data_IF_577337761978
#
_entry.id   IF_577337761978
#
_cell.length_a   1.000
_cell.length_b   1.000
_cell.length_c   1.000
_cell.angle_alpha   90.00
_cell.angle_beta   90.00
_cell.angle_gamma   90.00
#
_symmetry.space_group_name_H-M   'P 1'
#
loop_
_entity.id
_entity.type
_entity.pdbx_description
1 polymer ?
#
# COMPACT_ATOMS: atom_id res chain seq x y z
N UNK A 1 -0.71 -21.16 7.64
CA UNK A 1 -0.43 -19.88 6.54
C UNK A 1 -1.77 -19.35 6.08
N UNK A 2 -1.63 -17.45 6.25
CA UNK A 2 -2.37 -16.75 6.06
C UNK A 2 -2.66 -17.06 4.56
N UNK A 3 -4.15 -16.86 4.21
CA UNK A 3 -4.88 -16.86 2.98
C UNK A 3 -4.60 -15.74 2.24
N UNK A 4 -4.46 -15.77 0.92
CA UNK A 4 -4.19 -14.85 -0.26
C UNK A 4 -5.56 -13.76 0.20
N UNK A 5 -6.85 -14.43 -0.02
CA UNK A 5 -7.86 -13.72 0.03
C UNK A 5 -8.50 -12.84 1.12
N UNK A 6 -7.83 -12.77 2.08
CA UNK A 6 -7.98 -12.28 3.92
C UNK A 6 -6.62 -11.34 3.58
N UNK A 7 -5.49 -11.66 3.09
CA UNK A 7 -4.55 -10.46 2.53
C UNK A 7 -4.94 -9.79 2.00
N UNK A 8 -5.85 -9.83 0.70
CA UNK A 8 -6.94 -8.87 0.19
C UNK A 8 -7.70 -8.03 0.74
N UNK A 9 -8.15 -9.03 1.49
CA UNK A 9 -9.67 -7.59 1.79
C UNK A 9 -8.91 -7.28 3.41
N UNK A 10 -7.71 -7.16 4.01
CA UNK A 10 -7.07 -6.73 5.02
C UNK A 10 -6.44 -5.01 3.86
N UNK A 11 -5.71 -5.68 2.91
CA UNK A 11 -5.52 -4.41 1.92
C UNK A 11 -6.56 -3.31 1.51
N UNK A 12 -7.55 -3.93 1.24
CA UNK A 12 -8.91 -2.86 0.59
C UNK A 12 -9.41 -2.10 2.08
N UNK A 13 -9.22 -3.11 3.02
CA UNK A 13 -10.13 -2.40 4.32
C UNK A 13 -9.09 -1.51 4.72
N UNK A 14 -7.75 -1.74 4.68
CA UNK A 14 -6.84 -0.36 4.86
C UNK A 14 -6.77 1.36 4.40
N UNK A 15 -6.72 0.46 3.02
CA UNK A 15 -6.53 1.64 1.85
C UNK A 15 -8.13 2.49 1.77
N UNK A 16 -9.25 1.96 2.52
CA UNK A 16 -10.61 2.36 2.57
C UNK A 16 -10.36 3.59 3.76
N UNK A 17 -9.34 3.64 4.93
CA UNK A 17 -10.03 4.44 6.08
C UNK A 17 -8.66 4.82 5.83
N UNK A 18 -7.62 4.83 5.44
CA UNK A 18 -5.96 5.13 5.42
C UNK A 18 -4.73 5.43 4.75
N UNK A 19 -4.06 6.17 4.38
CA UNK A 19 -3.38 6.66 3.53
C UNK A 19 -2.37 6.46 3.90
N UNK A 20 -1.02 6.00 2.81
CA UNK A 20 0.18 5.36 3.32
C UNK A 20 1.17 6.60 3.94
N UNK A 21 0.65 7.80 3.76
CA UNK A 21 1.16 8.89 4.00
C UNK A 21 1.30 9.15 5.63
N UNK A 22 0.06 8.80 6.52
CA UNK A 22 -0.17 8.75 7.61
C UNK A 22 0.13 7.67 8.46
N UNK A 23 -0.46 6.17 7.84
CA UNK A 23 0.20 5.08 8.49
C UNK A 23 0.48 3.61 7.65
N UNK A 24 1.26 3.52 8.44
CA UNK A 24 1.85 2.37 7.40
C UNK A 24 0.89 1.33 7.42
N UNK A 25 1.32 -0.25 6.23
CA UNK A 25 -0.03 -1.12 6.86
C UNK A 25 0.27 -2.22 7.56
N UNK A 26 1.51 -1.97 8.11
CA UNK A 26 2.33 -2.93 9.33
C UNK A 26 1.52 -2.16 10.70
N UNK A 27 1.67 -0.60 11.03
CA UNK A 27 0.76 -0.27 12.22
C UNK A 27 -0.43 -0.46 12.02
N UNK A 28 -1.14 -0.41 11.07
CA UNK A 28 -2.55 -0.57 10.99
C UNK A 28 -3.14 -2.58 11.26
N UNK A 29 -2.24 -3.32 11.12
CA UNK A 29 -2.29 -4.52 11.29
C UNK A 29 -2.22 -4.66 13.00
N UNK A 30 -1.10 -4.05 13.15
CA UNK A 30 -0.93 -3.94 14.91
C UNK A 30 -1.68 -3.03 15.00
N UNK A 31 -2.48 -2.64 14.86
CA UNK A 31 -3.66 -1.77 15.48
C UNK A 31 -5.30 -2.77 15.40
N UNK A 32 -4.97 -2.99 14.36
CA UNK A 32 -6.38 -4.18 14.52
C UNK A 32 -5.85 -5.51 15.29
N UNK A 33 -4.87 -6.02 15.40
CA UNK A 33 -5.20 -7.03 16.15
C UNK A 33 -4.89 -6.83 17.84
N UNK A 34 -5.19 -5.53 17.85
CA UNK A 34 -5.23 -5.59 19.53
C UNK A 34 -6.14 -4.69 19.84
N UNK A 35 -6.98 -4.09 18.82
CA UNK A 35 -8.48 -3.52 19.34
C UNK A 35 -9.92 -4.19 18.79
N UNK A 36 -9.37 -5.06 17.62
CA UNK A 36 -10.47 -6.10 17.32
C UNK A 36 -10.52 -7.32 17.56
N UNK A 37 -11.64 -7.51 18.17
CA UNK A 37 -11.31 -8.96 19.26
C UNK A 37 -11.62 -9.82 18.19
N UNK A 38 -12.25 -9.76 16.58
CA UNK A 38 -12.75 -10.82 15.76
C UNK A 38 -11.27 -11.04 14.52
N UNK A 39 -10.36 -9.93 14.68
CA UNK A 39 -9.19 -9.93 13.97
C UNK A 39 -8.34 -11.39 13.42
N UNK A 40 -8.19 -12.08 14.95
CA UNK A 40 -7.61 -13.36 14.70
C UNK A 40 -8.51 -14.54 14.15
N UNK A 41 -9.40 -14.21 14.86
CA UNK A 41 -10.83 -15.15 13.73
C UNK A 41 -10.51 -14.84 12.73
N UNK A 42 -11.04 -14.12 12.32
CA UNK A 42 -11.36 -13.53 10.77
C UNK A 42 -9.55 -14.10 10.53
N UNK A 43 -9.13 -13.73 10.44
CA UNK A 43 -7.49 -14.23 10.00
C UNK A 43 -6.86 -15.55 9.49
N UNK A 44 -7.21 -16.60 10.78
CA UNK A 44 -6.50 -17.42 10.54
C UNK A 44 -8.16 -18.62 10.60
N UNK A 45 -9.53 -17.88 9.94
CA UNK A 45 -10.10 -18.92 10.47
C UNK A 45 -10.70 -20.18 11.24
N UNK A 46 -10.14 -19.69 13.16
CA UNK A 46 -9.77 -19.96 13.58
C UNK A 46 -10.86 -19.76 14.78
N UNK A 47 -11.61 -20.75 15.96
CA UNK A 47 -12.80 -20.02 17.13
C UNK A 47 -11.61 -20.10 17.93
N UNK A 48 -11.32 -18.80 18.32
CA UNK A 48 -9.88 -18.10 19.51
C UNK A 48 -10.83 -18.41 20.74
N UNK A 49 -10.49 -19.20 21.97
CA UNK A 49 -10.56 -19.06 23.19
C UNK A 49 -10.35 -17.95 23.88
N UNK A 50 -8.74 -17.44 23.45
CA UNK A 50 -8.69 -16.63 24.46
C UNK A 50 -6.76 -16.00 24.04
N UNK A 51 -6.43 -16.87 23.11
CA UNK A 51 -5.32 -16.53 22.71
C UNK A 51 -4.31 -17.17 21.41
N UNK A 52 -3.82 -16.64 20.83
CA UNK A 52 -2.65 -17.75 19.83
C UNK A 52 -1.64 -18.07 20.55
N UNK A 53 -1.85 -19.41 19.19
CA UNK A 53 -0.56 -20.72 19.14
C UNK A 53 0.84 -20.43 19.84
N UNK A 54 1.82 -20.62 19.90
CA UNK A 54 3.43 -20.14 19.60
C UNK A 54 3.58 -20.23 17.72
N UNK A 55 2.81 -20.82 17.10
CA UNK A 55 2.90 -21.53 15.71
C UNK A 55 2.53 -19.83 14.67
N UNK A 56 1.04 -20.01 15.50
CA UNK A 56 0.23 -18.87 14.90
C UNK A 56 0.92 -17.50 15.25
N UNK A 57 1.73 -17.05 16.75
CA UNK A 57 2.27 -16.11 16.56
C UNK A 57 2.92 -15.98 16.08
N UNK A 58 4.08 -17.01 15.64
CA UNK A 58 4.91 -17.33 14.55
C UNK A 58 4.53 -16.56 12.92
N UNK A 59 3.79 -17.44 12.75
CA UNK A 59 3.40 -16.91 11.30
C UNK A 59 2.62 -15.88 11.55
N UNK A 60 1.75 -14.74 12.56
CA UNK A 60 1.64 -13.46 12.27
C UNK A 60 2.90 -12.87 12.42
N UNK A 61 3.83 -12.71 13.12
CA UNK A 61 4.88 -11.99 13.38
C UNK A 61 5.43 -11.98 11.87
N UNK A 62 5.85 -13.32 11.40
CA UNK A 62 6.04 -13.51 9.67
C UNK A 62 5.33 -12.70 8.69
N UNK A 63 4.00 -12.38 8.92
CA UNK A 63 3.53 -12.28 7.84
C UNK A 63 2.97 -10.29 8.54
N UNK A 64 3.46 -10.06 9.58
CA UNK A 64 3.86 -8.40 9.82
C UNK A 64 5.06 -7.64 8.95
N UNK A 65 6.09 -8.77 9.08
CA UNK A 65 7.48 -8.38 8.27
C UNK A 65 7.18 -8.19 6.93
N UNK A 66 6.46 -9.24 6.21
CA UNK A 66 6.28 -9.46 4.26
C UNK A 66 6.10 -7.96 3.99
N UNK A 67 6.76 -7.95 3.16
CA UNK A 67 5.76 -5.87 2.10
C UNK A 67 4.39 -7.00 1.38
N UNK A 68 3.78 -6.40 1.52
CA UNK A 68 2.36 -7.00 1.23
C UNK A 68 1.94 -5.44 0.12
N UNK A 69 2.37 -4.50 0.06
CA UNK A 69 1.83 -2.91 -0.94
C UNK A 69 3.19 -3.21 -1.75
N UNK A 70 3.03 -2.98 -3.05
CA UNK A 70 4.06 -1.91 -3.90
C UNK A 70 3.00 -0.87 -5.02
N UNK A 71 4.01 -0.01 -4.96
CA UNK A 71 3.11 1.01 -5.62
C UNK A 71 4.24 1.52 -6.89
N UNK A 72 3.22 2.01 -7.68
CA UNK A 72 3.90 2.49 -8.95
C UNK A 72 3.28 4.04 -9.15
N UNK A 73 4.34 4.80 -10.09
CA UNK A 73 4.53 6.50 -10.36
C UNK A 73 3.15 6.69 -12.11
N UNK A 74 1.71 6.35 -11.65
CA UNK A 74 1.63 6.64 -13.26
C UNK A 74 1.56 8.62 -13.51
N UNK A 75 1.31 8.60 -14.86
CA UNK A 75 1.94 10.25 -15.12
C UNK A 75 0.51 10.09 -16.54
N UNK A 76 -0.26 10.87 -16.01
CA UNK A 76 -1.60 11.01 -17.07
C UNK A 76 -0.95 12.64 -17.65
N UNK A 77 -1.90 13.49 -18.83
CA UNK A 77 -2.58 14.22 -19.98
C UNK A 77 -3.62 14.07 -20.21
N UNK A 78 -4.15 14.85 -20.90
CA UNK A 78 -5.23 15.53 -21.18
C UNK A 78 -5.93 14.34 -22.50
N UNK A 79 -4.37 13.61 -23.22
CA UNK A 79 -4.21 12.79 -24.40
C UNK A 79 -3.26 11.63 -24.12
N UNK A 80 -2.76 11.15 -23.25
CA UNK A 80 -1.67 10.05 -22.80
C UNK A 80 -1.62 9.76 -21.76
N UNK A 81 -0.95 8.62 -21.07
CA UNK A 81 -0.92 7.61 -19.53
C UNK A 81 0.22 7.12 -20.00
N UNK A 82 1.02 7.12 -18.89
CA UNK A 82 2.49 6.26 -18.76
C UNK A 82 2.61 5.59 -17.27
N UNK A 83 2.93 4.43 -17.22
CA UNK A 83 3.56 4.03 -16.27
C UNK A 83 5.11 4.00 -15.92
N UNK A 84 5.67 4.17 -14.87
CA UNK A 84 6.88 4.23 -14.78
C UNK A 84 7.45 2.88 -14.81
N UNK A 85 6.87 1.77 -14.16
CA UNK A 85 6.50 0.65 -14.00
C UNK A 85 7.29 0.09 -12.43
N UNK A 86 7.12 1.26 -11.80
CA UNK A 86 7.73 0.60 -10.38
C UNK A 86 7.21 -0.86 -9.42
N UNK A 87 7.84 -1.27 -9.07
CA UNK A 87 7.08 -1.94 -7.65
C UNK A 87 8.24 -2.05 -6.50
N UNK A 88 7.87 -0.67 -5.98
CA UNK A 88 8.43 0.13 -4.64
C UNK A 88 7.58 0.02 -3.94
N UNK A 89 7.86 1.08 -2.52
CA UNK A 89 7.59 1.22 -1.21
C UNK A 89 6.53 2.31 -1.64
N UNK A 90 5.63 3.07 -1.19
CA UNK A 90 5.39 4.27 -1.26
C UNK A 90 6.11 5.61 -0.97
N UNK A 91 6.90 5.45 -0.04
CA UNK A 91 7.80 6.63 0.40
C UNK A 91 8.95 6.66 -0.75
N UNK A 92 9.68 5.74 -1.33
CA UNK A 92 10.37 5.61 -2.23
C UNK A 92 9.75 6.48 -3.29
N UNK A 93 8.47 5.93 -4.07
CA UNK A 93 7.83 6.53 -4.89
C UNK A 93 7.26 8.26 -4.73
N UNK A 94 7.35 8.44 -3.31
CA UNK A 94 6.69 9.86 -3.17
C UNK A 94 8.00 11.04 -3.03
N UNK A 95 9.24 10.04 -2.84
CA UNK A 95 10.68 10.81 -2.57
C UNK A 95 10.79 10.74 -4.30
N UNK A 96 10.65 9.99 -5.28
CA UNK A 96 11.37 10.04 -6.73
C UNK A 96 10.51 11.21 -7.22
N UNK A 97 9.47 11.11 -6.75
CA UNK A 97 8.27 12.61 -6.82
C UNK A 97 9.30 14.09 -6.69
N UNK A 98 9.29 13.92 -5.41
CA UNK A 98 9.81 15.31 -4.96
C UNK A 98 11.05 15.39 -5.23
N UNK A 99 11.86 14.53 -5.63
CA UNK A 99 13.48 14.83 -6.39
C UNK A 99 13.22 15.59 -7.79
N UNK A 100 12.12 15.13 -8.79
CA UNK A 100 12.13 15.23 -10.08
C UNK A 100 11.38 16.22 -10.33
N UNK A 101 10.00 16.17 -9.32
CA UNK A 101 8.88 17.17 -10.10
C UNK A 101 9.50 18.60 -10.55
N UNK A 102 9.63 19.21 -11.32
CA UNK A 102 9.74 20.52 -11.86
C UNK A 102 11.01 20.58 -12.52
N UNK A 103 11.49 19.29 -12.57
CA UNK A 103 12.82 19.03 -13.92
C UNK A 103 12.58 19.07 -14.97
N UNK A 104 13.70 18.56 -16.13
CA UNK A 104 13.57 18.13 -17.44
C UNK A 104 13.58 16.95 -17.32
N UNK A 105 13.89 15.65 -16.36
CA UNK A 105 13.97 14.50 -15.93
C UNK A 105 13.19 13.63 -16.73
N UNK A 106 12.78 12.26 -17.52
CA UNK A 106 11.78 11.39 -17.69
C UNK A 106 10.72 11.94 -18.08
N UNK A 107 9.21 11.23 -17.52
CA UNK A 107 8.41 11.61 -17.86
C UNK A 107 7.86 13.11 -17.14
N UNK A 108 8.37 13.29 -15.94
CA UNK A 108 8.50 14.96 -15.30
C UNK A 108 8.37 15.87 -16.49
N UNK A 109 9.24 15.34 -17.91
CA UNK A 109 9.05 16.85 -18.76
C UNK A 109 8.36 16.59 -19.96
N UNK A 110 7.49 15.20 -20.01
CA UNK A 110 6.84 15.10 -21.40
C UNK A 110 5.48 15.53 -20.67
N UNK A 111 5.54 14.90 -19.40
CA UNK A 111 3.58 15.16 -18.57
C UNK A 111 3.26 16.70 -17.85
N UNK A 112 4.16 17.74 -18.50
CA UNK A 112 4.00 19.06 -17.48
C UNK A 112 2.82 19.44 -17.41
N UNK A 113 2.08 20.12 -16.54
CA UNK A 113 0.57 20.72 -16.84
C UNK A 113 -0.20 19.15 -16.66
N UNK A 114 -0.24 17.83 -16.77
CA UNK A 114 -0.64 16.99 -16.28
C UNK A 114 -0.52 16.87 -14.61
N UNK A 115 -0.78 15.55 -14.46
CA UNK A 115 -1.03 15.03 -13.26
C UNK A 115 0.03 13.96 -13.23
N UNK A 116 1.10 13.50 -11.69
CA UNK A 116 1.23 12.14 -11.58
C UNK A 116 0.91 11.51 -10.17
N UNK A 117 0.36 10.62 -10.11
CA UNK A 117 0.01 9.37 -9.44
C UNK A 117 0.66 8.31 -9.03
N UNK A 118 0.45 8.34 -7.33
CA UNK A 118 1.02 7.29 -6.73
C UNK A 118 -0.11 6.09 -6.63
N UNK A 119 -0.16 4.83 -7.14
CA UNK A 119 -0.97 3.94 -7.13
C UNK A 119 -0.41 2.71 -6.63
N UNK A 120 -1.13 1.97 -5.83
CA UNK A 120 -0.78 0.50 -5.60
C UNK A 120 -1.28 -0.25 -6.44
N UNK A 121 -0.09 -1.48 -6.75
CA UNK A 121 -0.12 -2.60 -7.72
C UNK A 121 -1.19 -3.44 -6.97
N UNK A 122 -1.80 -3.82 -6.18
CA UNK A 122 -2.61 -4.50 -5.37
C UNK A 122 -3.74 -4.38 -5.80
N UNK A 123 -4.47 -2.79 -5.71
CA UNK A 123 -5.73 -2.75 -5.68
C UNK A 123 -5.92 -1.47 -7.04
N UNK A 124 -4.98 -1.20 -7.61
CA UNK A 124 -5.40 -0.17 -8.77
C UNK A 124 -5.83 0.95 -7.60
N UNK A 125 -5.45 1.24 -6.39
CA UNK A 125 -6.29 2.48 -6.19
C UNK A 125 -4.78 3.77 -5.87
N UNK A 126 -5.35 4.81 -6.32
CA UNK A 126 -4.58 5.52 -6.19
C UNK A 126 -4.40 6.61 -4.83
N UNK A 127 -3.34 6.50 -4.05
CA UNK A 127 -3.14 6.87 -2.72
C UNK A 127 -2.58 7.80 -2.49
N UNK A 128 -2.18 8.85 -3.84
CA UNK A 128 -1.66 10.47 -3.83
C UNK A 128 -1.44 10.58 -5.15
N UNK A 129 -1.31 11.69 -4.95
CA UNK A 129 -1.58 12.41 -6.25
C UNK A 129 -0.98 13.63 -6.62
N UNK A 130 -0.35 14.52 -7.64
CA UNK A 130 -0.07 16.05 -7.82
C UNK A 130 0.23 16.16 -8.75
N UNK A 131 -0.09 17.61 -9.51
CA UNK A 131 0.54 18.67 -10.53
C UNK A 131 1.94 18.11 -10.94
N UNK A 132 2.35 17.93 -12.39
CA UNK A 132 3.88 18.14 -12.99
C UNK A 132 4.11 18.90 -12.92
N UNK A 133 4.98 19.83 -12.48
CA UNK A 133 5.73 21.19 -12.73
C UNK A 133 6.58 21.70 -13.90
#
# INVERSE_FOLDING_TARGET
>A
MIKKNKIQTLIENYESSNSPADISFKEYLERESKNNPSFFSFLFEEDFDTSLTDEQSEVFEDFLETEHLTYDLIFDSDTSSNDEGFKSSFQYCLDYIKMNNGTNWGYFKDYKGGCVSIVCNETGTTVYQEEVR
#
